data_IF_940251701000
#
_entry.id   IF_940251701000
#
_cell.length_a   1.000
_cell.length_b   1.000
_cell.length_c   1.000
_cell.angle_alpha   90.00
_cell.angle_beta   90.00
_cell.angle_gamma   90.00
#
_symmetry.space_group_name_H-M   'P 1'
#
loop_
_entity.id
_entity.type
_entity.pdbx_description
1 polymer ?
#
# COMPACT_ATOMS: atom_id res chain seq x y z
N UNK A 1 6.87 -25.66 -7.00
CA UNK A 1 7.24 -24.71 -7.63
C UNK A 1 6.38 -23.92 -8.27
N UNK A 2 5.38 -24.47 -9.17
CA UNK A 2 3.80 -24.01 -10.00
C UNK A 2 3.01 -23.11 -8.87
N UNK A 3 3.08 -23.27 -7.92
CA UNK A 3 1.95 -23.02 -6.47
C UNK A 3 2.35 -21.46 -6.37
N UNK A 4 3.92 -21.51 -5.97
CA UNK A 4 4.46 -19.88 -5.63
C UNK A 4 3.85 -18.64 -6.76
N UNK A 5 4.33 -19.32 -7.96
CA UNK A 5 3.99 -18.21 -9.35
C UNK A 5 2.49 -18.19 -9.64
N UNK A 6 1.38 -19.27 -9.04
CA UNK A 6 0.42 -18.76 -9.17
C UNK A 6 -0.15 -17.83 -8.44
N UNK A 7 0.23 -17.58 -6.73
CA UNK A 7 0.11 -16.72 -5.87
C UNK A 7 0.77 -15.28 -6.30
N UNK A 8 1.84 -15.65 -6.72
CA UNK A 8 2.59 -14.13 -7.59
C UNK A 8 1.68 -13.52 -8.64
N UNK A 9 0.97 -14.26 -9.47
CA UNK A 9 0.15 -13.74 -10.49
C UNK A 9 -1.26 -13.85 -10.37
N UNK A 10 -1.92 -13.89 -8.88
CA UNK A 10 -3.22 -14.27 -8.76
C UNK A 10 -3.69 -12.53 -8.87
N UNK A 11 -4.39 -12.54 -9.63
CA UNK A 11 -5.36 -10.97 -9.22
C UNK A 11 -6.30 -11.03 -7.93
N UNK A 12 -6.69 -12.23 -7.57
CA UNK A 12 -7.42 -12.23 -6.15
C UNK A 12 -8.46 -11.02 -6.43
N UNK A 13 -8.72 -10.15 -5.40
CA UNK A 13 -10.12 -8.98 -5.00
C UNK A 13 -9.44 -7.69 -6.66
N UNK A 14 -8.54 -7.72 -7.11
CA UNK A 14 -8.05 -6.86 -7.69
C UNK A 14 -8.36 -7.12 -9.21
N UNK A 15 -8.40 -5.64 -10.20
CA UNK A 15 -8.44 -6.11 -12.03
C UNK A 15 -7.32 -4.89 -12.15
N UNK A 16 -6.40 -5.42 -13.02
CA UNK A 16 -5.62 -4.04 -13.75
C UNK A 16 -5.40 -3.80 -14.98
N UNK A 17 -5.04 -2.54 -15.00
CA UNK A 17 -5.74 -2.24 -16.52
C UNK A 17 -3.97 -0.68 -16.64
N UNK A 18 -3.69 -0.38 -17.86
CA UNK A 18 -2.47 0.16 -17.68
C UNK A 18 -2.19 1.12 -17.31
N UNK A 19 -3.44 2.22 -16.52
CA UNK A 19 -3.42 3.25 -15.69
C UNK A 19 -4.40 3.38 -14.35
N UNK A 20 -4.65 2.46 -14.10
CA UNK A 20 -5.61 1.78 -12.76
C UNK A 20 -5.53 0.38 -12.24
N UNK A 21 -6.03 0.22 -10.82
CA UNK A 21 -6.08 -0.91 -10.77
C UNK A 21 -7.66 -0.46 -9.92
N UNK A 22 -8.29 -1.09 -9.93
CA UNK A 22 -9.93 -1.90 -9.38
C UNK A 22 -9.96 -2.80 -8.49
N UNK A 23 -10.54 -2.51 -6.80
CA UNK A 23 -10.41 -3.47 -5.98
C UNK A 23 -12.03 -4.17 -5.54
N UNK A 24 -12.64 -5.29 -5.36
CA UNK A 24 -13.59 -5.69 -5.33
C UNK A 24 -13.87 -5.33 -3.79
N UNK A 25 -15.19 -4.79 -3.62
CA UNK A 25 -15.07 -4.07 -2.30
C UNK A 25 -16.66 -4.66 -2.19
N UNK A 26 -17.66 -4.88 -0.94
CA UNK A 26 -18.69 -5.31 -0.68
C UNK A 26 -19.80 -4.71 -1.41
N UNK A 27 -19.78 -3.36 -1.06
CA UNK A 27 -20.53 -2.61 -2.26
C UNK A 27 -20.23 -2.16 -3.83
N UNK A 28 -19.12 -3.23 -4.38
CA UNK A 28 -19.21 -3.17 -5.78
C UNK A 28 -17.64 -2.98 -6.20
N UNK A 29 -17.27 -2.84 -7.43
CA UNK A 29 -15.64 -2.27 -7.90
C UNK A 29 -15.30 -0.90 -7.67
N UNK A 30 -14.57 -0.53 -6.93
CA UNK A 30 -14.01 0.82 -7.12
C UNK A 30 -13.03 0.65 -7.80
N UNK A 31 -12.65 1.94 -8.83
CA UNK A 31 -11.61 2.08 -9.48
C UNK A 31 -10.52 3.39 -9.03
N UNK A 32 -9.27 2.52 -8.95
CA UNK A 32 -8.40 3.93 -8.38
C UNK A 32 -7.48 4.22 -9.73
N UNK A 33 -6.85 5.16 -9.98
CA UNK A 33 -5.75 5.74 -11.25
C UNK A 33 -4.58 5.88 -10.33
N UNK A 34 -3.61 4.88 -10.90
CA UNK A 34 -1.81 5.72 -10.36
C UNK A 34 -1.86 7.05 -10.57
N UNK A 35 -1.71 7.73 -11.61
CA UNK A 35 -1.27 9.31 -11.51
C UNK A 35 -1.92 10.05 -10.69
N UNK A 36 -3.05 9.44 -9.95
CA UNK A 36 -3.51 10.04 -9.06
C UNK A 36 -2.83 9.79 -7.58
N UNK A 37 -2.42 8.98 -7.23
CA UNK A 37 -2.06 8.65 -6.21
C UNK A 37 -1.06 9.88 -5.75
N UNK A 38 -1.04 10.45 -4.19
CA UNK A 38 0.22 11.34 -3.71
C UNK A 38 0.37 11.11 -3.24
N UNK A 39 0.46 9.87 -2.79
CA UNK A 39 1.06 9.49 -0.93
C UNK A 39 1.12 8.33 -1.13
N UNK A 40 1.85 7.21 -0.82
CA UNK A 40 1.81 5.95 -0.54
C UNK A 40 2.17 5.80 1.51
N UNK A 41 1.77 4.72 2.03
CA UNK A 41 2.50 4.37 3.02
C UNK A 41 2.20 3.24 3.12
N UNK A 42 3.59 2.32 3.49
CA UNK A 42 3.59 0.77 4.18
C UNK A 42 3.54 0.83 5.75
N UNK A 43 3.05 -0.10 5.99
CA UNK A 43 2.61 -0.37 7.60
C UNK A 43 2.90 -1.76 8.00
N UNK A 44 2.72 -2.14 9.29
CA UNK A 44 2.33 -3.23 10.03
C UNK A 44 0.95 -2.95 11.14
N UNK A 45 0.33 -3.29 11.01
CA UNK A 45 -0.83 -3.55 12.11
C UNK A 45 -0.53 -3.88 13.88
N UNK A 46 -0.40 -3.17 14.42
CA UNK A 46 -0.02 -3.07 15.90
C UNK A 46 -0.96 -4.32 16.56
N UNK A 47 -2.43 -4.71 16.43
CA UNK A 47 -3.56 -5.20 16.94
C UNK A 47 -3.00 -6.83 17.59
N UNK A 48 -1.97 -7.27 16.85
CA UNK A 48 -2.22 -8.98 16.84
C UNK A 48 -0.16 -8.95 16.86
N UNK A 49 0.50 -9.98 17.55
CA UNK A 49 1.47 -10.42 17.74
C UNK A 49 2.33 -10.76 16.34
N UNK A 50 1.76 -10.64 15.21
CA UNK A 50 1.81 -11.20 14.35
C UNK A 50 1.31 -10.11 13.01
N UNK A 51 1.17 -8.54 12.91
CA UNK A 51 0.53 -8.04 12.85
C UNK A 51 0.61 -8.26 10.82
N UNK A 52 -0.50 -7.56 10.25
CA UNK A 52 -0.66 -7.88 8.92
C UNK A 52 0.32 -7.17 8.40
N UNK A 53 0.84 -7.18 7.52
CA UNK A 53 1.26 -6.04 6.25
C UNK A 53 0.03 -5.09 5.38
N UNK A 54 0.15 -4.06 5.52
CA UNK A 54 -0.47 -2.95 4.95
C UNK A 54 0.14 -1.82 3.88
N UNK A 55 -0.48 -1.28 2.83
CA UNK A 55 -0.34 -0.27 2.42
C UNK A 55 -1.13 0.64 2.00
N UNK A 56 -1.18 1.66 2.83
CA UNK A 56 -2.36 3.02 2.04
C UNK A 56 -1.75 4.18 1.27
N UNK A 57 -2.92 4.26 0.02
CA UNK A 57 -2.98 4.82 -0.95
C UNK A 57 -3.59 5.88 -0.46
N UNK A 58 -2.97 7.36 -0.49
CA UNK A 58 -3.89 8.75 -0.55
C UNK A 58 -3.45 9.20 -1.97
N UNK A 59 -4.67 9.72 -2.09
CA UNK A 59 -5.04 10.47 -3.89
C UNK A 59 -5.14 11.84 -3.36
N UNK A 60 -5.01 12.56 -5.00
CA UNK A 60 -5.44 13.52 -5.02
C UNK A 60 -6.69 14.20 -4.77
N UNK A 61 -7.84 13.41 -4.89
CA UNK A 61 -9.74 13.62 -4.60
C UNK A 61 -9.67 13.70 -2.88
N UNK A 62 -8.55 13.08 -2.39
CA UNK A 62 -8.74 13.13 -0.49
C UNK A 62 -9.40 11.48 -0.20
N UNK A 63 -9.49 11.13 -1.04
CA UNK A 63 -10.31 9.64 -1.38
C UNK A 63 -8.72 8.96 -0.49
N UNK A 64 -8.56 7.82 0.08
CA UNK A 64 -7.64 6.75 0.69
C UNK A 64 -8.11 5.42 0.05
N UNK A 65 -7.37 4.27 0.01
CA UNK A 65 -7.47 2.77 0.23
C UNK A 65 -6.15 2.22 0.98
N UNK A 66 -6.45 1.29 1.96
CA UNK A 66 -5.85 0.53 2.78
C UNK A 66 -6.00 -1.40 2.05
N UNK A 67 -4.52 -1.35 1.45
CA UNK A 67 -4.22 -2.71 1.06
C UNK A 67 -3.80 -3.75 2.11
N UNK A 68 -4.32 -4.94 2.12
CA UNK A 68 -3.68 -5.53 3.49
C UNK A 68 -3.57 -7.21 2.94
N UNK A 69 -1.88 -7.75 3.70
CA UNK A 69 -1.82 -8.82 3.46
C UNK A 69 -2.15 -9.81 3.54
N UNK A 70 -3.66 -9.68 4.00
CA UNK A 70 -4.30 -10.97 4.09
C UNK A 70 -5.57 -10.94 2.80
N UNK A 71 -5.03 -9.69 1.99
CA UNK A 71 -6.21 -9.56 0.49
C UNK A 71 -5.72 -10.44 -0.55
N UNK A 72 -6.73 -11.69 -1.06
CA UNK A 72 -6.07 -12.09 -2.61
C UNK A 72 -5.88 -11.37 -3.28
N UNK A 73 -5.02 -11.41 -3.85
CA UNK A 73 -4.08 -10.74 -4.73
C UNK A 73 -2.75 -9.76 -4.39
N UNK A 74 -2.42 -9.64 -2.91
CA UNK A 74 -1.07 -8.94 -2.62
C UNK A 74 0.06 -9.30 -2.93
N UNK A 75 0.37 -9.97 -3.22
CA UNK A 75 1.68 -10.09 -3.79
C UNK A 75 1.84 -9.47 -5.11
N UNK A 76 0.72 -9.94 -6.04
CA UNK A 76 0.30 -9.41 -7.57
C UNK A 76 0.15 -7.41 -7.54
N UNK A 77 -0.63 -7.19 -6.73
CA UNK A 77 -0.49 -5.95 -6.37
C UNK A 77 0.81 -5.06 -5.82
N UNK A 78 1.37 -5.83 -5.04
CA UNK A 78 2.83 -5.28 -4.98
C UNK A 78 3.41 -4.72 -6.03
N UNK A 79 3.60 -6.14 -7.07
CA UNK A 79 4.28 -6.13 -8.02
C UNK A 79 3.92 -4.94 -9.28
N UNK A 80 2.56 -4.74 -8.98
CA UNK A 80 2.14 -3.68 -9.82
C UNK A 80 2.56 -1.81 -9.32
N UNK A 81 2.47 -1.99 -7.99
CA UNK A 81 2.65 -0.78 -7.24
C UNK A 81 4.51 -0.80 -7.49
N UNK A 82 5.02 -1.17 -7.28
CA UNK A 82 6.81 -1.60 -7.74
C UNK A 82 6.85 -0.68 -9.23
N UNK A 83 5.74 -1.32 -10.37
CA UNK A 83 6.07 -0.88 -11.52
C UNK A 83 5.80 0.06 -12.17
N UNK A 84 4.53 0.64 -11.00
CA UNK A 84 4.32 2.26 -11.35
C UNK A 84 4.85 3.37 -10.15
N UNK A 85 5.65 3.10 -9.41
CA UNK A 85 6.63 3.82 -8.26
C UNK A 85 7.42 3.35 -8.14
N UNK A 86 8.61 3.39 -9.48
CA UNK A 86 10.17 2.28 -9.40
C UNK A 86 11.00 3.41 -8.55
N UNK A 87 10.18 4.18 -7.62
CA UNK A 87 11.40 4.77 -6.71
C UNK A 87 10.85 3.99 -5.18
N UNK A 88 10.17 3.36 -5.24
CA UNK A 88 9.92 2.08 -4.19
C UNK A 88 11.07 1.33 -3.82
N UNK A 89 11.46 1.66 -2.39
CA UNK A 89 12.53 0.19 -2.08
C UNK A 89 12.31 -1.12 -2.40
N UNK A 90 12.64 -1.88 -3.19
CA UNK A 90 12.00 -3.23 -3.34
C UNK A 90 12.09 -4.31 -2.00
N UNK A 91 12.58 -3.82 -0.83
CA UNK A 91 12.48 -4.87 0.06
C UNK A 91 11.88 -3.85 1.60
N UNK A 92 10.87 -2.67 1.15
CA UNK A 92 9.93 -2.02 2.02
C UNK A 92 9.57 -2.98 3.63
N UNK A 93 8.68 -3.74 2.48
CA UNK A 93 8.10 -5.07 3.56
C UNK A 93 8.76 -5.55 4.20
N UNK A 94 9.81 -6.24 4.36
CA UNK A 94 10.99 -6.61 5.01
C UNK A 94 11.28 -5.86 6.29
N UNK A 95 11.92 -4.53 5.85
CA UNK A 95 11.96 -3.37 6.96
C UNK A 95 11.27 -2.96 8.34
N UNK A 96 9.60 -3.28 7.21
CA UNK A 96 8.66 -2.84 8.23
C UNK A 96 8.16 -3.99 9.06
N UNK A 97 8.24 -5.22 8.30
CA UNK A 97 8.20 -6.45 9.30
C UNK A 97 9.12 -6.78 10.31
N UNK A 98 10.00 -6.22 10.47
CA UNK A 98 11.08 -6.25 11.77
C UNK A 98 11.00 -5.61 12.72
N UNK A 99 11.27 -6.35 14.50
CA UNK A 99 10.57 -6.45 15.58
C UNK A 99 11.25 -4.80 15.85
N UNK A 100 12.45 -4.16 15.84
CA UNK A 100 13.16 -3.48 15.90
C UNK A 100 12.58 -2.54 15.90
N UNK A 101 11.80 -1.85 14.81
CA UNK A 101 10.98 -0.57 14.47
C UNK A 101 9.51 -0.24 15.41
N UNK A 102 9.69 0.65 16.55
CA UNK A 102 8.97 0.85 17.25
C UNK A 102 7.50 1.58 16.58
N UNK A 103 7.44 1.69 15.40
CA UNK A 103 5.87 2.51 14.81
C UNK A 103 6.51 1.79 13.18
N UNK A 104 5.68 0.82 13.09
CA UNK A 104 6.32 0.68 11.53
C UNK A 104 5.51 0.94 10.57
N UNK A 105 5.11 2.41 10.38
CA UNK A 105 4.57 2.83 9.06
C UNK A 105 5.97 3.48 8.74
N UNK A 106 6.08 3.31 7.42
CA UNK A 106 6.86 4.05 6.44
C UNK A 106 6.41 5.22 5.55
N UNK A 107 6.50 6.33 4.90
CA UNK A 107 6.86 6.85 4.28
C UNK A 107 7.03 6.46 2.79
N UNK A 108 6.93 5.70 1.83
CA UNK A 108 7.03 4.51 0.96
C UNK A 108 7.25 5.58 -0.41
N UNK A 109 5.92 6.09 -0.44
CA UNK A 109 5.85 7.45 -1.84
C UNK A 109 5.61 8.91 -1.38
N UNK A 110 5.77 10.04 -1.32
CA UNK A 110 5.14 11.20 -1.48
C UNK A 110 5.34 11.88 -2.86
N UNK A 111 4.12 12.60 -3.66
CA UNK A 111 4.40 13.38 -5.06
C UNK A 111 5.05 14.66 -4.26
N UNK A 112 5.24 15.18 -3.42
CA UNK A 112 5.12 16.63 -2.66
C UNK A 112 6.48 16.57 -2.16
N UNK A 113 7.45 15.57 -1.77
CA UNK A 113 8.52 15.82 -1.00
C UNK A 113 8.43 16.24 0.05
N UNK A 114 6.58 15.75 1.09
CA UNK A 114 6.83 16.07 2.66
C UNK A 114 7.58 15.15 2.90
N UNK A 115 7.99 15.96 4.74
CA UNK A 115 9.01 14.59 5.29
C UNK A 115 7.78 14.27 6.16
N UNK A 116 8.34 13.08 6.44
CA UNK A 116 7.21 11.78 6.92
C UNK A 116 6.02 12.66 8.00
N UNK A 117 6.63 13.03 9.56
CA UNK A 117 5.62 13.62 9.81
C UNK A 117 4.65 14.85 8.97
N UNK A 118 4.72 15.59 8.36
CA UNK A 118 4.01 16.45 7.55
C UNK A 118 2.88 15.73 6.89
N UNK A 119 3.80 14.95 6.07
CA UNK A 119 2.84 13.78 5.22
C UNK A 119 1.81 12.69 6.32
N UNK A 120 2.11 12.43 7.62
CA UNK A 120 1.17 11.84 8.46
C UNK A 120 0.08 13.42 8.73
N UNK A 121 0.19 14.32 9.00
CA UNK A 121 -0.32 15.03 9.57
C UNK A 121 -1.17 15.34 8.58
N UNK A 122 -1.24 15.27 6.89
CA UNK A 122 -2.07 16.03 6.11
C UNK A 122 -2.88 14.99 5.68
N UNK A 123 -2.60 13.45 5.63
CA UNK A 123 -3.40 12.07 5.51
C UNK A 123 -4.11 11.58 6.29
N UNK A 124 -3.58 11.90 7.66
CA UNK A 124 -4.10 11.16 8.77
C UNK A 124 -4.50 12.05 9.39
N UNK A 125 -4.88 12.97 8.82
CA UNK A 125 -5.35 14.24 10.17
C UNK A 125 -4.89 14.33 11.52
N UNK A 126 -3.39 13.44 12.04
CA UNK A 126 -3.09 13.99 13.08
C UNK A 126 -2.36 14.63 13.82
N UNK A 127 -2.37 15.12 15.04
CA UNK A 127 -1.42 16.72 15.21
C UNK A 127 -0.30 16.30 15.45
N UNK A 128 0.41 17.24 15.11
CA UNK A 128 1.86 16.90 15.12
C UNK A 128 2.22 17.34 16.76
N UNK A 129 3.16 16.31 17.39
CA UNK A 129 3.51 16.11 18.79
C UNK A 129 4.88 17.04 18.87
#
# INVERSE_FOLDING_TARGET
>A
MEFFQQLLEANGQFQYQAKSFSLKLPGGRVRYHWNEVSTIFGGQDNEVSSGDLYVDLFFKDGSQVRVKEEMEGWYRFLKELVAHFPGLEPDWDIDISSPINQSNLTLLYDKLKRSMPRALEDCYDLPLI
#
